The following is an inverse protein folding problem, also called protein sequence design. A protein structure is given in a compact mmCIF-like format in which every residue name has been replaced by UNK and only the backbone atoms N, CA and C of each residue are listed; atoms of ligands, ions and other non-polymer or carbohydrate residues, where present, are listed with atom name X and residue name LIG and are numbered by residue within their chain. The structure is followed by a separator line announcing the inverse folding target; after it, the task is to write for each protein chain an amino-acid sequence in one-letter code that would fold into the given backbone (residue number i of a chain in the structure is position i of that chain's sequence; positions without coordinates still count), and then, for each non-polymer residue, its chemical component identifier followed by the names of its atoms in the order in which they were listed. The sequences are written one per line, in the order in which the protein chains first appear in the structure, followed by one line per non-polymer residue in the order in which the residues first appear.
data_IF_826414762447
#
_entry.id   IF_826414762447
#
_cell.length_a   1.000
_cell.length_b   1.000
_cell.length_c   1.000
_cell.angle_alpha   90.00
_cell.angle_beta   90.00
_cell.angle_gamma   90.00
#
_symmetry.space_group_name_H-M   'P 1'
#
loop_
_entity.id
_entity.type
_entity.pdbx_description
1 polymer ?
#
# COMPACT_ATOMS: atom_id res chain seq x y z
N UNK A 1 -12.00 -10.22 -5.50
CA UNK A 1 -11.81 -9.42 -3.65
C UNK A 1 -11.48 -7.90 -3.69
N UNK A 2 -11.85 -7.04 -3.44
CA UNK A 2 -11.71 -5.42 -3.42
C UNK A 2 -10.22 -5.26 -3.16
N UNK A 3 -9.45 -4.97 -3.73
CA UNK A 3 -7.94 -4.40 -2.90
C UNK A 3 -7.77 -3.59 -1.82
N UNK A 4 -6.77 -4.25 -0.95
CA UNK A 4 -6.93 -3.07 0.19
C UNK A 4 -6.20 -1.68 0.02
N UNK A 5 -6.90 -0.85 0.88
CA UNK A 5 -6.56 0.50 0.79
C UNK A 5 -5.02 1.20 1.15
N UNK A 6 -4.16 0.37 1.55
CA UNK A 6 -2.54 0.04 1.57
C UNK A 6 -2.21 -0.86 0.74
N UNK A 7 -1.14 -0.52 0.25
CA UNK A 7 0.02 -1.39 -0.40
C UNK A 7 0.38 -3.10 0.73
N UNK A 8 0.08 -3.73 0.30
CA UNK A 8 0.13 -5.25 1.12
C UNK A 8 0.60 -6.46 0.11
N UNK A 9 1.64 -7.14 0.42
CA UNK A 9 2.05 -8.36 -0.05
C UNK A 9 1.07 -9.39 0.45
N UNK A 10 -0.32 -9.58 0.47
CA UNK A 10 -0.98 -10.58 0.69
C UNK A 10 -1.39 -11.46 -0.60
N UNK A 11 -1.42 -12.81 -0.29
CA UNK A 11 -1.84 -13.42 -2.26
C UNK A 11 -2.21 -12.54 -2.74
N UNK A 12 -1.93 -13.06 -4.08
CA UNK A 12 -2.52 -12.61 -5.21
C UNK A 12 -2.54 -10.88 -5.28
N UNK A 13 -1.68 -10.32 -4.59
CA UNK A 13 -1.75 -8.80 -4.30
C UNK A 13 -1.43 -7.90 -5.77
N UNK A 14 -0.37 -8.65 -6.76
CA UNK A 14 -0.11 -8.03 -8.00
C UNK A 14 -1.31 -8.12 -8.78
N UNK A 15 -2.46 -9.16 -8.80
CA UNK A 15 -3.58 -9.70 -9.61
C UNK A 15 -4.38 -8.13 -9.40
N UNK A 16 -4.62 -8.21 -7.91
CA UNK A 16 -5.72 -7.27 -7.16
C UNK A 16 -5.26 -5.86 -7.35
N UNK A 17 -4.04 -5.42 -7.21
CA UNK A 17 -3.68 -4.15 -7.60
C UNK A 17 -3.80 -3.39 -9.24
N UNK A 18 -3.44 -4.72 -10.10
CA UNK A 18 -3.41 -4.67 -11.43
C UNK A 18 -4.62 -4.44 -12.04
N UNK A 19 -5.67 -5.02 -11.37
CA UNK A 19 -7.04 -4.63 -11.68
C UNK A 19 -7.89 -3.29 -11.55
N UNK A 20 -7.42 -3.34 -10.42
CA UNK A 20 -7.35 -1.52 -9.44
C UNK A 20 -6.71 -0.31 -10.66
N UNK A 21 -6.11 -0.76 -10.90
CA UNK A 21 -4.66 0.32 -11.50
C UNK A 21 -5.82 0.15 -13.45
N UNK A 22 -5.94 -0.97 -13.68
CA UNK A 22 -6.68 -0.86 -14.94
C UNK A 22 -7.95 -0.39 -14.61
N UNK A 23 -8.66 -0.42 -13.77
CA UNK A 23 -9.95 0.28 -13.64
C UNK A 23 -9.86 1.69 -13.41
N UNK A 24 -9.05 2.28 -12.73
CA UNK A 24 -8.69 3.91 -12.66
C UNK A 24 -8.73 3.85 -13.73
N UNK A 25 -7.75 3.17 -15.18
CA UNK A 25 -7.32 3.79 -16.22
C UNK A 25 -8.45 3.80 -17.16
N UNK A 26 -9.79 2.93 -16.97
CA UNK A 26 -10.97 2.85 -17.91
C UNK A 26 -12.01 4.01 -17.45
N UNK A 27 -12.05 4.26 -15.87
CA UNK A 27 -12.82 5.03 -15.67
C UNK A 27 -12.08 6.63 -15.72
N UNK A 28 -11.20 6.89 -16.41
CA UNK A 28 -10.58 8.18 -16.20
C UNK A 28 -9.98 8.18 -17.94
N UNK A 29 -10.61 7.27 -18.44
CA UNK A 29 -9.69 7.17 -20.03
C UNK A 29 -10.20 8.44 -20.95
N UNK A 30 -11.58 9.17 -20.39
CA UNK A 30 -12.67 10.06 -21.46
C UNK A 30 -12.46 11.13 -20.87
N UNK A 31 -11.49 11.45 -19.58
CA UNK A 31 -11.05 12.98 -19.36
C UNK A 31 -9.97 13.95 -20.02
N UNK A 32 -10.18 14.63 -20.72
CA UNK A 32 -8.99 15.60 -21.07
C UNK A 32 -8.42 16.58 -20.57
N UNK A 33 -6.69 16.15 -20.67
CA UNK A 33 -5.76 17.20 -19.57
C UNK A 33 -5.73 17.00 -18.22
N UNK A 34 -6.02 15.70 -18.26
CA UNK A 34 -6.28 14.78 -16.45
C UNK A 34 -4.28 15.28 -15.79
N UNK A 35 -4.63 16.23 -14.68
CA UNK A 35 -3.40 15.77 -13.82
C UNK A 35 -3.56 14.65 -12.88
N UNK A 36 -3.34 13.48 -13.16
CA UNK A 36 -3.49 12.17 -12.67
C UNK A 36 -2.19 12.26 -11.62
N UNK A 37 -2.10 12.41 -10.24
CA UNK A 37 -1.18 11.70 -9.50
C UNK A 37 -1.70 10.47 -8.40
N UNK A 38 -0.34 9.92 -8.49
CA UNK A 38 -0.42 8.73 -7.34
C UNK A 38 0.46 8.24 -6.14
N UNK A 39 -0.15 8.34 -5.01
CA UNK A 39 0.29 7.82 -3.54
C UNK A 39 0.54 6.72 -3.14
N UNK A 40 1.54 6.35 -3.15
CA UNK A 40 1.05 4.65 -2.88
C UNK A 40 2.36 4.44 -1.40
N UNK A 41 1.20 4.11 -0.46
CA UNK A 41 1.51 4.12 0.62
C UNK A 41 1.34 2.32 1.32
N UNK A 42 2.71 2.06 2.08
CA UNK A 42 2.53 0.80 3.12
C UNK A 42 1.58 1.00 3.68
N UNK A 43 1.35 -0.37 3.99
CA UNK A 43 0.49 -0.91 5.20
C UNK A 43 1.55 -0.67 6.78
N UNK A 44 1.43 -0.06 7.71
CA UNK A 44 2.01 -0.05 8.46
C UNK A 44 0.90 -0.21 10.07
N UNK A 45 1.45 0.12 11.34
CA UNK A 45 1.33 -0.03 12.46
C UNK A 45 1.88 0.48 13.71
N UNK A 46 1.52 1.15 14.94
CA UNK A 46 1.91 1.25 15.85
C UNK A 46 1.14 -0.01 16.96
N UNK A 47 1.69 0.09 17.83
CA UNK A 47 1.67 -1.35 18.94
C UNK A 47 0.14 -0.69 19.50
N UNK A 48 0.12 0.26 19.86
CA UNK A 48 -1.76 1.36 20.28
C UNK A 48 -2.53 0.88 19.24
N UNK A 49 -2.03 1.62 18.04
CA UNK A 49 -3.52 0.91 16.67
C UNK A 49 -3.49 -0.26 16.69
N UNK A 50 -2.68 -1.58 16.76
CA UNK A 50 -2.84 -2.89 16.67
C UNK A 50 -4.09 -3.10 17.92
N UNK A 51 -3.42 -2.93 19.09
CA UNK A 51 -4.17 -3.58 20.38
C UNK A 51 -5.78 -3.03 20.05
N UNK A 52 -5.85 -1.56 19.69
CA UNK A 52 -7.26 -0.71 19.32
C UNK A 52 -8.10 -1.67 18.76
N UNK A 53 -7.46 -2.25 17.44
CA UNK A 53 -7.84 -2.81 15.95
C UNK A 53 -8.51 -4.12 16.53
N UNK A 54 -7.70 -4.63 17.06
CA UNK A 54 -7.93 -6.57 17.85
C UNK A 54 -8.83 -6.27 18.95
N UNK A 55 -8.94 -5.39 19.57
CA UNK A 55 -10.22 -5.43 20.41
C UNK A 55 -11.40 -4.96 19.88
N UNK A 56 -11.20 -4.55 18.70
CA UNK A 56 -12.74 -3.94 18.17
C UNK A 56 -13.07 -4.93 17.23
N UNK A 57 -12.15 -5.57 16.02
CA UNK A 57 -12.02 -6.83 15.25
C UNK A 57 -10.96 -7.82 16.08
N UNK A 58 -11.68 -8.89 16.54
CA UNK A 58 -10.98 -9.80 17.24
C UNK A 58 -10.76 -11.01 15.90
N UNK A 59 -11.69 -11.14 15.48
CA UNK A 59 -11.39 -12.24 14.25
C UNK A 59 -10.92 -11.29 12.67
N UNK A 60 -10.21 -10.59 12.90
CA UNK A 60 -9.35 -9.60 11.83
C UNK A 60 -7.97 -10.46 11.18
N UNK A 61 -8.41 -10.28 9.87
CA UNK A 61 -7.13 -11.47 9.44
C UNK A 61 -5.86 -10.73 8.87
N UNK A 62 -5.78 -9.28 9.29
CA UNK A 62 -4.62 -8.47 8.59
C UNK A 62 -3.63 -8.65 9.83
N UNK A 63 -2.52 -8.73 9.20
CA UNK A 63 -1.28 -9.19 9.24
C UNK A 63 -0.60 -8.04 10.11
N UNK A 64 -0.72 -7.90 11.54
CA UNK A 64 -0.13 -7.31 12.59
C UNK A 64 0.97 -8.01 13.23
N UNK A 65 1.61 -9.11 13.13
CA UNK A 65 2.13 -9.37 13.72
C UNK A 65 4.12 -8.56 13.77
N UNK A 66 4.41 -8.13 15.10
CA UNK A 66 5.40 -7.02 15.18
C UNK A 66 6.88 -7.75 14.94
N UNK A 67 7.24 -9.12 14.63
CA UNK A 67 8.38 -10.03 14.17
C UNK A 67 7.92 -10.18 12.79
N UNK A 68 7.29 -9.95 12.34
CA UNK A 68 7.96 -9.90 10.74
C UNK A 68 7.49 -8.62 9.93
N UNK A 69 8.23 -7.57 11.09
CA UNK A 69 8.26 -6.13 10.68
C UNK A 69 9.28 -5.50 10.97
N UNK A 70 9.78 -4.47 10.24
CA UNK A 70 10.75 -3.39 10.47
C UNK A 70 10.47 -2.73 11.81
N UNK A 71 10.95 -2.34 13.21
CA UNK A 71 10.60 -1.39 13.51
C UNK A 71 11.23 0.18 13.38
N UNK A 72 10.73 1.18 13.30
CA UNK A 72 11.38 2.53 12.73
C UNK A 72 10.82 3.40 13.81
N UNK A 73 11.52 4.28 14.26
CA UNK A 73 11.00 5.09 15.44
C UNK A 73 10.73 6.65 14.62
N UNK A 74 9.73 7.14 15.09
CA UNK A 74 10.04 8.84 14.88
C UNK A 74 10.63 9.39 15.73
N UNK A 75 10.57 11.01 15.08
CA UNK A 75 11.07 12.05 15.92
C UNK A 75 10.94 11.99 17.15
N UNK A 76 9.67 12.02 17.93
CA UNK A 76 9.17 11.66 19.39
C UNK A 76 8.97 10.65 20.22
N UNK A 77 9.91 9.90 19.37
CA UNK A 77 10.19 8.29 20.26
C UNK A 77 9.15 7.58 19.60
N UNK A 78 8.19 7.70 19.25
CA UNK A 78 6.53 7.07 19.03
C UNK A 78 7.19 6.13 17.97
N UNK A 79 7.47 4.56 17.93
CA UNK A 79 7.51 3.03 16.94
C UNK A 79 6.68 3.00 15.82
N UNK A 80 6.62 2.70 14.67
CA UNK A 80 5.85 2.45 13.81
C UNK A 80 6.62 1.00 13.43
N UNK A 81 5.65 0.14 13.06
CA UNK A 81 5.95 -1.17 12.14
C UNK A 81 6.01 -1.22 10.71
N UNK A 82 6.79 -1.37 9.72
CA UNK A 82 6.37 -1.16 8.67
C UNK A 82 6.85 -2.76 7.83
N UNK A 83 7.05 -3.01 6.56
CA UNK A 83 7.20 -4.11 6.20
C UNK A 83 9.16 -3.66 6.24
N UNK A 84 9.92 -5.29 5.97
CA UNK A 84 10.77 -5.65 5.82
C UNK A 84 11.25 -4.88 4.60
N UNK A 85 12.69 -4.40 4.54
CA UNK A 85 13.42 -3.77 3.03
C UNK A 85 13.56 -4.73 1.99
N UNK A 86 13.50 -5.77 2.34
CA UNK A 86 12.75 -6.64 0.97
C UNK A 86 11.91 -6.51 0.66
N UNK A 87 10.64 -6.92 0.78
CA UNK A 87 9.67 -6.59 0.53
C UNK A 87 8.75 -5.30 0.34
N UNK A 88 9.58 -4.43 0.92
CA UNK A 88 9.54 -2.63 0.47
C UNK A 88 9.86 -2.44 -0.55
N UNK A 89 11.23 -3.24 -1.42
CA UNK A 89 12.14 -2.79 -2.29
C UNK A 89 10.79 -3.41 -3.53
N UNK A 90 9.78 -5.08 -2.94
CA UNK A 90 9.38 -6.13 -4.10
C UNK A 90 8.36 -5.07 -4.54
N UNK A 91 7.28 -4.51 -3.28
CA UNK A 91 6.19 -3.49 -3.67
C UNK A 91 6.44 -2.53 -4.60
N UNK A 92 7.78 -1.84 -4.59
CA UNK A 92 7.60 -0.33 -4.60
C UNK A 92 8.31 -0.70 -6.23
N UNK A 93 9.08 -1.71 -6.49
CA UNK A 93 9.79 -1.69 -7.58
C UNK A 93 8.34 -2.59 -8.77
N UNK A 94 7.51 -3.21 -8.20
CA UNK A 94 6.14 -3.68 -8.75
C UNK A 94 5.22 -2.47 -8.98
N UNK A 95 5.07 -1.75 -8.16
CA UNK A 95 4.15 -0.37 -8.52
C UNK A 95 4.71 0.59 -9.58
N UNK A 96 6.20 0.70 -9.33
CA UNK A 96 6.84 1.57 -10.11
C UNK A 96 6.54 1.00 -11.93
N UNK A 97 6.66 -0.35 -11.99
CA UNK A 97 6.62 -1.00 -13.30
C UNK A 97 4.99 -0.93 -14.18
N UNK A 98 3.86 -1.60 -12.71
CA UNK A 98 2.87 -1.49 -13.32
C UNK A 98 1.98 -0.40 -13.58
N UNK A 99 2.42 0.88 -12.80
CA UNK A 99 1.69 1.86 -13.19
C UNK A 99 2.53 3.27 -14.58
N UNK A 100 3.83 2.30 -14.69
CA UNK A 100 4.16 3.12 -15.97
C UNK A 100 3.72 2.25 -17.08
N UNK A 101 3.27 0.98 -17.03
CA UNK A 101 2.55 0.33 -17.99
C UNK A 101 1.04 0.83 -18.60
N UNK A 102 0.25 0.98 -16.81
CA UNK A 102 -1.11 1.42 -16.88
C UNK A 102 -1.70 2.83 -16.87
N UNK A 103 -0.75 3.29 -16.14
CA UNK A 103 -1.37 5.06 -16.15
C UNK A 103 -0.23 5.78 -16.27
N UNK A 104 0.54 5.59 -17.86
CA UNK A 104 1.99 6.16 -17.88
C UNK A 104 1.59 7.82 -18.17
N UNK A 105 0.62 8.79 -18.21
CA UNK A 105 0.55 9.92 -17.89
C UNK A 105 0.35 10.21 -16.12
N UNK A 106 0.27 9.78 -15.47
CA UNK A 106 0.34 9.84 -14.15
C UNK A 106 1.61 9.95 -13.33
N UNK A 107 1.24 10.95 -12.82
CA UNK A 107 2.84 11.41 -11.88
C UNK A 107 2.72 10.66 -10.14
N UNK A 108 3.88 9.73 -9.80
CA UNK A 108 3.86 9.36 -9.04
C UNK A 108 4.45 10.31 -7.94
N UNK A 109 3.77 10.56 -6.95
CA UNK A 109 4.40 11.73 -6.17
C UNK A 109 5.03 11.04 -4.74
N UNK A 110 4.66 9.60 -4.29
CA UNK A 110 5.68 9.26 -2.83
C UNK A 110 5.68 8.11 -2.87
N UNK A 111 6.12 7.10 -1.97
CA UNK A 111 5.99 5.92 -1.53
C UNK A 111 6.91 6.04 -0.02
N UNK A 112 5.35 5.72 0.79
CA UNK A 112 6.09 5.56 2.73
C UNK A 112 5.37 4.45 3.28
#
# INVERSE_FOLDING_TARGET
MAPPACAMPIPQWRNAYGDLLRTVADATADIPDLDLTVERITHRFTAASRDVLTSWYPRTKLGMDEAARTRKYGKYGAAKYVYPKHTMAELRSWFDTELAATLPAARALYWS
#
